data_IF_661082915457
#
_entry.id   IF_661082915457
#
_cell.length_a   1.000
_cell.length_b   1.000
_cell.length_c   1.000
_cell.angle_alpha   90.00
_cell.angle_beta   90.00
_cell.angle_gamma   90.00
#
_symmetry.space_group_name_H-M   'P 1'
#
loop_
_entity.id
_entity.type
_entity.pdbx_description
1 polymer ?
#
# COMPACT_ATOMS: atom_id res chain seq x y z
N UNK A 1 13.27 13.86 -18.95
CA UNK A 1 11.94 14.47 -18.40
C UNK A 1 11.06 13.32 -17.79
N UNK A 2 10.53 13.19 -16.81
CA UNK A 2 10.18 12.79 -15.74
C UNK A 2 8.45 13.25 -15.87
N UNK A 3 7.78 12.23 -16.96
CA UNK A 3 6.04 12.17 -17.34
C UNK A 3 5.48 12.81 -16.04
N UNK A 4 5.04 13.66 -15.58
CA UNK A 4 3.90 13.49 -14.53
C UNK A 4 2.67 12.53 -15.04
N UNK A 5 2.75 11.37 -14.03
CA UNK A 5 1.90 10.44 -14.61
C UNK A 5 0.43 11.29 -13.29
N UNK A 6 -0.34 12.00 -14.66
CA UNK A 6 -1.62 12.30 -14.40
C UNK A 6 -2.45 11.16 -13.67
N UNK A 7 -2.47 11.49 -12.39
CA UNK A 7 -3.90 10.40 -11.96
C UNK A 7 -5.04 10.56 -12.30
N UNK A 8 -6.04 10.21 -13.15
CA UNK A 8 -7.26 10.60 -13.68
C UNK A 8 -8.20 9.84 -12.33
N UNK A 9 -8.31 8.62 -11.90
CA UNK A 9 -9.03 8.03 -11.37
C UNK A 9 -8.07 7.65 -9.94
N UNK A 10 -8.36 8.29 -9.11
CA UNK A 10 -7.71 8.43 -7.97
C UNK A 10 -8.36 7.35 -6.81
N UNK A 11 -9.93 7.28 -6.38
CA UNK A 11 -10.52 7.14 -5.39
C UNK A 11 -12.02 6.52 -6.37
N UNK A 12 -12.54 5.34 -6.04
CA UNK A 12 -13.88 5.13 -5.85
C UNK A 12 -14.84 4.93 -4.53
N UNK A 13 -15.54 5.51 -4.49
CA UNK A 13 -17.16 5.35 -3.61
C UNK A 13 -18.27 5.61 -3.79
N UNK A 14 -18.80 4.13 -3.65
CA UNK A 14 -19.92 3.63 -4.26
C UNK A 14 -20.28 2.18 -3.85
N UNK A 15 -21.61 1.61 -4.27
CA UNK A 15 -21.92 -0.09 -4.13
C UNK A 15 -21.24 -0.79 -5.04
N UNK A 16 -21.04 -2.18 -3.96
CA UNK A 16 -20.08 -3.22 -4.25
C UNK A 16 -21.58 -4.38 -5.39
N UNK A 17 -21.64 -3.77 -7.10
CA UNK A 17 -22.05 -4.99 -7.51
C UNK A 17 -22.17 -6.06 -7.80
N UNK A 18 -20.68 -6.46 -7.87
CA UNK A 18 -20.39 -8.17 -7.97
C UNK A 18 -19.26 -8.19 -7.27
N UNK A 19 -18.69 -9.38 -7.07
CA UNK A 19 -17.65 -9.52 -6.50
C UNK A 19 -16.86 -10.93 -7.51
N UNK A 20 -16.05 -10.88 -8.08
CA UNK A 20 -15.10 -12.28 -8.52
C UNK A 20 -13.59 -12.68 -7.56
N UNK A 21 -13.08 -13.38 -8.22
CA UNK A 21 -11.90 -13.95 -6.98
C UNK A 21 -10.63 -12.64 -7.26
N UNK A 22 -10.70 -12.00 -8.53
CA UNK A 22 -9.17 -10.88 -8.21
C UNK A 22 -9.90 -9.64 -9.14
N UNK A 23 -11.19 -9.41 -8.76
CA UNK A 23 -11.47 -8.20 -8.95
C UNK A 23 -13.38 -7.89 -8.41
N UNK A 24 -13.38 -6.94 -7.80
CA UNK A 24 -14.97 -6.26 -7.74
C UNK A 24 -15.86 -5.03 -8.47
N UNK A 25 -16.85 -5.02 -8.57
CA UNK A 25 -17.28 -4.39 -9.50
C UNK A 25 -18.07 -3.54 -8.41
N UNK A 26 -18.05 -2.22 -9.08
CA UNK A 26 -18.18 -1.04 -8.23
C UNK A 26 -19.24 -0.08 -8.77
N UNK A 27 -20.21 0.47 -8.36
CA UNK A 27 -20.90 1.09 -9.01
C UNK A 27 -21.34 2.85 -8.29
N UNK A 28 -20.95 3.34 -8.77
CA UNK A 28 -20.40 4.62 -9.10
C UNK A 28 -21.79 5.85 -9.79
N UNK A 29 -22.46 6.77 -9.01
CA UNK A 29 -23.64 7.54 -10.23
C UNK A 29 -24.08 6.70 -11.14
N UNK A 30 -24.51 5.27 -10.94
CA UNK A 30 -25.21 4.80 -12.49
C UNK A 30 -23.99 3.64 -12.88
N UNK A 31 -22.43 4.13 -13.28
CA UNK A 31 -21.50 3.93 -13.76
C UNK A 31 -20.50 2.49 -13.18
N UNK A 32 -21.26 1.49 -13.71
CA UNK A 32 -20.19 0.25 -12.92
C UNK A 32 -18.67 0.38 -13.61
N UNK A 33 -17.63 0.14 -12.37
CA UNK A 33 -16.36 0.47 -12.74
C UNK A 33 -15.68 -1.22 -12.04
N UNK A 34 -14.82 -1.91 -13.32
CA UNK A 34 -14.53 -3.01 -12.80
C UNK A 34 -13.16 -2.55 -11.90
N UNK A 35 -12.65 -3.20 -10.61
CA UNK A 35 -11.51 -2.66 -10.11
C UNK A 35 -10.74 -4.07 -9.63
N UNK A 36 -9.74 -4.46 -10.19
CA UNK A 36 -8.69 -5.48 -9.90
C UNK A 36 -7.95 -5.58 -8.52
N UNK A 37 -8.42 -6.22 -7.52
CA UNK A 37 -7.99 -6.32 -6.12
C UNK A 37 -6.98 -7.43 -5.89
N UNK A 38 -6.62 -7.62 -4.73
CA UNK A 38 -6.06 -8.53 -4.05
C UNK A 38 -7.05 -9.53 -3.98
N UNK A 39 -6.89 -11.17 -3.67
CA UNK A 39 -8.16 -12.14 -3.47
C UNK A 39 -8.88 -11.56 -1.95
N UNK A 40 -7.78 -11.34 -1.29
CA UNK A 40 -8.14 -10.60 -0.10
C UNK A 40 -9.09 -9.46 0.37
N UNK A 41 -9.03 -8.95 -0.25
CA UNK A 41 -9.69 -7.81 -0.41
C UNK A 41 -10.93 -8.36 -1.55
N UNK A 42 -11.74 -9.07 -2.39
CA UNK A 42 -12.07 -9.10 -2.85
C UNK A 42 -13.17 -10.18 -2.07
N UNK A 43 -12.34 -10.89 -1.21
CA UNK A 43 -13.23 -11.71 -0.20
C UNK A 43 -13.93 -10.72 0.98
N UNK A 44 -13.54 -10.05 1.27
CA UNK A 44 -13.49 -9.25 2.20
C UNK A 44 -14.76 -8.45 1.84
N UNK A 45 -14.83 -7.63 0.87
CA UNK A 45 -15.93 -6.77 -0.12
C UNK A 45 -17.43 -7.25 0.65
N UNK A 46 -18.04 -5.92 1.10
CA UNK A 46 -19.01 -6.43 1.20
C UNK A 46 -19.87 -6.41 0.17
N UNK A 47 -21.22 -7.15 -0.85
CA UNK A 47 -21.64 -6.85 -1.49
C UNK A 47 -22.99 -6.40 -1.19
N UNK A 48 -23.84 -5.18 -2.49
CA UNK A 48 -24.69 -4.35 -1.93
C UNK A 48 -24.86 -3.55 -0.91
N UNK A 49 -23.44 -3.26 -0.44
CA UNK A 49 -23.01 -2.21 -0.10
C UNK A 49 -21.76 -1.01 -0.36
N UNK A 50 -21.78 0.12 0.25
CA UNK A 50 -20.87 1.33 0.25
C UNK A 50 -19.24 0.95 0.62
N UNK A 51 -18.17 1.14 -0.09
CA UNK A 51 -17.09 1.01 -0.32
C UNK A 51 -16.20 1.99 -0.93
N UNK A 52 -15.04 2.23 -0.03
CA UNK A 52 -14.39 3.23 -0.65
C UNK A 52 -13.08 2.62 -1.17
N UNK A 53 -12.21 2.79 -2.24
CA UNK A 53 -11.61 1.84 -3.22
C UNK A 53 -10.51 3.03 -3.79
N UNK A 54 -9.29 2.86 -3.11
CA UNK A 54 -8.42 3.95 -3.77
C UNK A 54 -7.57 3.46 -4.57
N UNK A 55 -7.56 3.74 -5.94
CA UNK A 55 -7.28 3.51 -7.18
C UNK A 55 -6.18 3.67 -8.02
N UNK A 56 -5.08 2.74 -8.62
CA UNK A 56 -4.55 3.02 -9.60
C UNK A 56 -4.80 3.12 -11.38
N UNK A 57 -4.91 3.48 -11.96
CA UNK A 57 -5.50 3.80 -13.54
C UNK A 57 -4.48 3.47 -14.25
N UNK A 58 -4.22 1.84 -14.81
CA UNK A 58 -3.40 2.04 -16.10
C UNK A 58 -3.74 2.12 -17.08
N UNK A 59 -3.31 2.93 -18.10
CA UNK A 59 -3.63 3.37 -19.41
C UNK A 59 -2.35 2.73 -20.41
N UNK A 60 -2.80 1.45 -21.30
CA UNK A 60 -1.97 0.79 -22.61
C UNK A 60 -2.85 1.65 -23.85
N UNK A 61 -1.81 1.14 -25.06
CA UNK A 61 -2.72 1.45 -26.29
C UNK A 61 -4.28 0.76 -26.44
N UNK A 62 -4.47 -0.53 -26.04
CA UNK A 62 -6.09 -1.19 -26.27
C UNK A 62 -6.71 -1.28 -25.06
N UNK A 63 -6.13 -0.96 -24.06
CA UNK A 63 -6.44 -0.86 -22.25
C UNK A 63 -6.61 0.09 -21.52
N UNK A 64 -7.52 0.15 -20.70
CA UNK A 64 -8.01 1.26 -19.46
C UNK A 64 -8.02 0.19 -18.30
N UNK A 65 -7.05 -0.05 -17.28
CA UNK A 65 -7.36 -0.93 -16.02
C UNK A 65 -7.25 -0.28 -14.80
N UNK A 66 -8.26 -0.49 -14.05
CA UNK A 66 -8.16 -0.11 -12.46
C UNK A 66 -7.70 -0.96 -11.68
N UNK A 67 -6.44 -0.51 -11.18
CA UNK A 67 -6.43 -1.64 -9.84
C UNK A 67 -6.20 -1.07 -8.25
N UNK A 68 -7.18 -1.56 -7.36
CA UNK A 68 -7.91 -1.01 -6.41
C UNK A 68 -7.26 -1.64 -4.97
N UNK A 69 -6.59 -0.64 -4.30
CA UNK A 69 -6.36 -0.83 -2.82
C UNK A 69 -7.14 -0.61 -1.58
N UNK A 70 -7.11 -0.97 -0.29
CA UNK A 70 -8.38 -0.72 0.98
C UNK A 70 -7.17 0.63 1.74
N UNK A 71 -6.17 1.23 1.52
CA UNK A 71 -5.59 2.21 1.69
C UNK A 71 -4.67 3.22 0.52
N UNK A 72 -4.19 4.42 0.76
CA UNK A 72 -3.90 4.60 -0.41
C UNK A 72 -2.51 4.65 0.01
N UNK A 73 -2.06 3.94 1.03
CA UNK A 73 -0.42 3.71 1.30
C UNK A 73 -0.22 2.56 0.10
N UNK A 74 -0.87 1.74 0.16
CA UNK A 74 -1.55 0.00 -0.40
C UNK A 74 -1.14 0.45 -1.95
N UNK A 75 -2.01 1.64 -2.38
CA UNK A 75 -2.06 2.24 -3.67
C UNK A 75 -0.33 3.03 -4.23
N UNK A 76 0.10 3.83 -2.97
CA UNK A 76 0.92 4.17 -2.90
C UNK A 76 2.88 3.50 -3.11
N UNK A 77 2.49 2.14 -2.36
CA UNK A 77 3.24 0.95 -2.57
C UNK A 77 3.62 0.39 -4.07
N UNK A 78 2.17 0.19 -4.62
CA UNK A 78 2.23 -0.31 -6.01
C UNK A 78 2.61 1.09 -6.75
N UNK A 79 2.40 1.77 -6.89
CA UNK A 79 2.92 3.16 -8.00
C UNK A 79 4.55 2.80 -7.94
N UNK A 80 4.75 3.04 -6.63
CA UNK A 80 6.06 2.69 -6.45
C UNK A 80 7.17 1.45 -6.62
N UNK A 81 6.54 0.71 -6.83
CA UNK A 81 6.57 -0.95 -7.47
C UNK A 81 6.99 -0.89 -9.06
N UNK A 82 5.72 -0.30 -9.63
CA UNK A 82 5.65 -0.15 -11.05
C UNK A 82 6.77 0.31 -11.84
N UNK A 83 7.50 1.72 -10.99
CA UNK A 83 8.82 2.07 -11.45
C UNK A 83 9.95 1.27 -11.91
N UNK A 84 10.05 0.04 -11.23
CA UNK A 84 10.86 -1.00 -11.07
C UNK A 84 10.94 -1.54 -12.32
N UNK A 85 11.78 -2.28 -13.07
CA UNK A 85 12.21 -2.82 -14.17
C UNK A 85 11.90 -4.04 -14.54
N UNK A 86 10.56 -4.42 -14.91
CA UNK A 86 10.74 -5.96 -14.78
C UNK A 86 9.52 -6.50 -14.13
N UNK A 87 9.19 -4.85 -13.40
CA UNK A 87 7.55 -5.06 -12.27
C UNK A 87 6.53 -4.63 -13.17
N UNK A 88 5.25 -5.64 -13.64
CA UNK A 88 4.24 -5.28 -14.04
C UNK A 88 3.54 -5.04 -13.55
N UNK A 89 2.09 -4.80 -13.56
CA UNK A 89 1.21 -4.46 -12.60
C UNK A 89 0.34 -5.96 -11.68
N UNK A 90 0.25 -6.93 -12.47
CA UNK A 90 0.07 -8.33 -11.95
C UNK A 90 0.85 -8.82 -10.69
N UNK A 91 2.58 -8.55 -11.31
CA UNK A 91 3.37 -8.83 -9.85
C UNK A 91 3.51 -7.92 -9.25
N UNK A 92 3.08 -6.61 -8.69
CA UNK A 92 2.80 -5.56 -7.64
C UNK A 92 1.69 -6.11 -7.26
N UNK A 93 0.66 -6.03 -8.11
CA UNK A 93 -0.60 -6.86 -7.21
C UNK A 93 -0.43 -8.49 -6.00
N UNK A 94 0.44 -9.15 -6.98
CA UNK A 94 0.73 -9.85 -6.07
C UNK A 94 1.94 -9.53 -5.05
N UNK A 95 2.66 -8.61 -4.81
CA UNK A 95 3.08 -8.04 -4.44
C UNK A 95 2.53 -7.74 -2.58
N UNK A 96 1.20 -7.41 -2.73
CA UNK A 96 0.77 -6.99 -1.97
C UNK A 96 -0.39 -7.63 -1.48
N UNK A 97 -0.23 -9.21 -2.30
CA UNK A 97 -0.96 -10.23 -1.76
C UNK A 97 -0.53 -10.77 -1.02
N UNK A 98 1.05 -10.97 -1.02
CA UNK A 98 1.34 -11.55 -0.19
C UNK A 98 2.61 -10.78 0.92
N UNK A 99 2.50 -9.60 0.92
CA UNK A 99 3.31 -8.59 2.03
C UNK A 99 2.58 -7.39 1.92
N UNK A 100 2.17 -6.87 3.48
CA UNK A 100 1.68 -5.77 3.72
C UNK A 100 2.66 -4.84 3.13
N UNK A 101 2.51 -3.44 3.19
CA UNK A 101 3.31 -2.21 2.77
C UNK A 101 4.30 -2.31 3.63
N UNK A 102 4.62 -2.46 4.74
CA UNK A 102 5.72 -2.33 5.78
C UNK A 102 6.60 -3.70 5.90
N UNK A 103 6.04 -4.51 5.56
CA UNK A 103 6.63 -5.77 5.32
C UNK A 103 7.44 -5.79 4.12
N UNK A 104 6.74 -4.96 2.96
CA UNK A 104 7.69 -5.03 1.62
C UNK A 104 9.14 -3.82 2.18
N UNK A 105 8.30 -2.66 2.73
CA UNK A 105 9.47 -1.61 2.81
C UNK A 105 10.64 -2.76 3.80
N UNK A 106 10.60 -3.06 4.75
CA UNK A 106 11.12 -3.99 5.43
C UNK A 106 12.23 -4.97 4.94
N UNK A 107 11.65 -5.84 3.79
CA UNK A 107 12.38 -6.95 2.96
C UNK A 107 13.33 -5.91 2.13
N UNK A 108 12.54 -4.75 1.39
CA UNK A 108 13.30 -4.15 0.46
C UNK A 108 14.46 -3.17 1.37
N UNK A 109 14.41 -2.78 2.33
CA UNK A 109 15.53 -1.90 2.84
C UNK A 109 16.33 -3.19 3.79
N UNK A 110 16.13 -4.36 3.95
CA UNK A 110 17.05 -5.09 5.00
C UNK A 110 17.70 -6.09 3.50
N UNK A 111 17.32 -6.11 2.51
CA UNK A 111 17.74 -6.63 0.91
C UNK A 111 17.51 -8.01 1.55
N UNK A 112 16.41 -8.68 2.14
CA UNK A 112 15.62 -9.88 2.08
C UNK A 112 14.87 -10.32 1.02
N UNK A 113 15.98 -11.07 -0.18
CA UNK A 113 15.78 -11.66 -1.41
C UNK A 113 14.84 -12.65 -0.75
N UNK A 114 14.92 -13.74 -0.12
CA UNK A 114 14.32 -14.32 0.23
C UNK A 114 12.69 -14.18 0.97
N UNK A 115 12.27 -13.28 1.24
CA UNK A 115 10.97 -12.66 1.05
C UNK A 115 10.82 -11.95 0.13
N UNK A 116 11.34 -11.64 -0.80
CA UNK A 116 10.51 -11.04 -2.00
C UNK A 116 10.71 -11.96 -2.85
N UNK A 117 11.14 -13.37 -2.77
CA UNK A 117 10.64 -14.11 -3.94
C UNK A 117 9.81 -15.12 -3.84
N UNK A 118 8.78 -15.10 -2.71
CA UNK A 118 7.85 -15.50 -1.85
C UNK A 118 6.47 -15.07 -2.65
N UNK A 119 7.34 -13.62 -3.23
CA UNK A 119 5.79 -12.74 -4.39
C UNK A 119 5.58 -13.83 -5.59
N UNK A 120 4.50 -14.43 -6.22
CA UNK A 120 4.15 -14.75 -7.01
C UNK A 120 5.26 -14.40 -8.52
N UNK A 121 5.64 -15.03 -9.69
CA UNK A 121 6.34 -14.24 -10.47
C UNK A 121 7.68 -13.08 -10.07
N UNK A 122 7.88 -12.64 -8.90
CA UNK A 122 9.38 -12.41 -8.50
C UNK A 122 10.32 -13.78 -8.65
N UNK A 123 11.66 -13.60 -9.07
CA UNK A 123 12.66 -14.81 -8.95
C UNK A 123 13.54 -13.62 -8.60
N UNK A 124 15.09 -14.26 -8.50
CA UNK A 124 16.36 -13.65 -8.00
C UNK A 124 16.53 -12.85 -8.71
N UNK A 125 16.11 -12.18 -9.75
CA UNK A 125 17.14 -11.47 -10.39
C UNK A 125 16.01 -10.13 -10.56
N UNK A 126 14.77 -10.22 -10.21
CA UNK A 126 13.53 -9.69 -9.80
C UNK A 126 13.87 -9.22 -8.77
N UNK A 127 14.20 -9.53 -7.51
CA UNK A 127 14.09 -9.51 -5.86
C UNK A 127 15.33 -8.70 -5.82
N UNK A 128 16.57 -9.01 -6.57
CA UNK A 128 17.67 -8.19 -6.29
C UNK A 128 16.95 -6.29 -7.02
N UNK A 129 16.61 -6.83 -8.24
CA UNK A 129 16.28 -4.72 -8.86
C UNK A 129 15.48 -4.40 -8.01
N UNK A 130 13.97 -5.13 -7.23
CA UNK A 130 13.55 -4.60 -6.31
C UNK A 130 14.44 -4.06 -5.23
N UNK A 131 14.90 -4.72 -4.51
CA UNK A 131 15.93 -4.57 -3.18
C UNK A 131 16.90 -3.15 -3.56
N UNK A 132 17.29 -2.92 -5.00
CA UNK A 132 18.14 -1.74 -5.66
C UNK A 132 17.37 -0.73 -5.84
N UNK A 133 15.83 -0.47 -6.63
CA UNK A 133 15.75 0.41 -7.49
C UNK A 133 14.75 1.13 -6.57
N UNK A 134 14.10 0.61 -5.84
CA UNK A 134 13.18 1.03 -4.25
C UNK A 134 13.43 1.09 -3.28
N UNK A 135 14.50 0.63 -2.62
CA UNK A 135 14.88 1.07 -1.66
C UNK A 135 14.50 2.01 -0.76
N UNK A 136 15.26 3.55 -1.26
CA UNK A 136 15.12 4.76 -0.83
C UNK A 136 13.43 5.51 -1.17
N UNK A 137 12.80 4.58 -2.21
CA UNK A 137 11.66 5.18 -2.82
C UNK A 137 10.29 4.91 -1.71
N UNK A 138 10.41 3.91 -1.19
CA UNK A 138 9.32 3.29 -0.38
C UNK A 138 8.94 3.50 0.67
N UNK A 139 10.08 4.64 1.24
CA UNK A 139 10.07 5.27 2.54
C UNK A 139 10.11 4.47 3.84
N UNK A 140 9.98 5.14 5.01
CA UNK A 140 10.39 3.83 5.94
C UNK A 140 8.94 3.50 6.53
N UNK A 141 9.06 1.87 6.85
CA UNK A 141 7.84 1.24 7.83
C UNK A 141 7.47 2.32 8.90
N UNK A 142 5.98 2.43 8.61
CA UNK A 142 5.83 3.35 9.80
C UNK A 142 5.79 2.47 11.06
N UNK A 143 6.19 3.29 12.08
CA UNK A 143 6.21 2.67 13.68
C UNK A 143 5.27 2.69 14.26
N UNK A 144 5.11 1.42 14.25
CA UNK A 144 3.98 0.45 15.23
C UNK A 144 3.38 1.46 16.28
N UNK A 145 1.92 2.00 16.13
CA UNK A 145 1.57 2.68 17.18
C UNK A 145 1.12 1.49 18.44
N UNK A 146 2.26 2.06 19.08
CA UNK A 146 2.81 1.03 20.53
C UNK A 146 4.38 1.01 21.04
N UNK A 147 5.26 2.27 20.77
CA UNK A 147 6.32 2.51 21.54
C UNK A 147 6.30 4.38 21.29
N UNK A 148 5.24 4.62 22.65
CA UNK A 148 5.66 5.72 22.88
C UNK A 148 7.36 6.04 23.36
N UNK A 149 8.00 6.67 23.33
CA UNK A 149 9.09 6.48 24.23
C UNK A 149 8.53 7.23 25.76
N UNK A 150 8.68 6.31 26.70
CA UNK A 150 9.09 6.98 28.20
C UNK A 150 9.57 7.66 28.49
N UNK A 151 9.13 9.08 28.55
CA UNK A 151 9.93 10.24 28.55
C UNK A 151 10.00 9.68 30.47
N UNK A 152 11.31 10.02 30.73
CA UNK A 152 12.62 9.72 31.80
C UNK A 152 11.31 10.92 32.62
N UNK A 153 11.38 10.70 34.22
CA UNK A 153 10.57 11.73 35.07
C UNK A 153 11.31 12.27 35.61
N UNK A 154 11.16 14.15 35.69
CA UNK A 154 11.70 15.19 35.57
C UNK A 154 11.82 15.08 37.23
N UNK A 155 13.07 15.52 37.48
CA UNK A 155 13.50 15.47 39.20
C UNK A 155 12.50 16.89 39.67
N UNK A 156 11.81 16.59 40.25
CA UNK A 156 10.89 17.74 41.18
C UNK A 156 11.63 18.62 42.43
N UNK A 157 11.75 19.65 41.93
CA UNK A 157 12.64 21.01 42.78
C UNK A 157 11.43 21.34 43.66
N UNK A 158 12.02 21.23 44.88
CA UNK A 158 11.39 22.81 46.09
C UNK A 158 10.25 22.71 46.32
N UNK A 159 10.36 22.71 47.76
CA UNK A 159 9.24 23.17 48.88
C UNK A 159 10.32 22.98 50.04
N UNK A 160 11.35 24.48 50.39
CA UNK A 160 11.50 25.13 51.46
C UNK A 160 11.17 26.47 51.67
N UNK A 161 10.45 26.72 52.43
CA UNK A 161 9.89 28.06 52.97
C UNK A 161 8.58 27.75 54.35
N UNK A 162 9.88 27.59 55.45
CA UNK A 162 10.11 28.71 56.33
C UNK A 162 8.47 29.27 57.20
N UNK A 163 8.79 28.91 58.50
CA UNK A 163 7.76 29.55 59.91
C UNK A 163 8.51 30.10 60.80
N UNK A 164 8.54 31.29 60.90
CA UNK A 164 9.17 31.90 62.17
C UNK A 164 7.89 32.90 62.56
N UNK A 165 7.12 32.05 63.34
CA UNK A 165 6.72 32.82 64.91
C UNK A 165 6.65 31.76 65.78
#
# INVERSE_FOLDING_TARGET
MTRERTVVISILRGAVASVGLDHVDVVVGGIGFRVHVTPAFAQAAPRDEEITVYTSMIVREDSMTLYGFESCDERDVFTKLLSVSGIGPKIALAALAVLRPDDLRRAVRDQDLATLQRIPGVGKKSAQRMALEIGDKLGSPAALPGAEPTAPPAPSQDAVAAEVS
#
